data_IF_963195058722
#
_entry.id   IF_963195058722
#
_cell.length_a   1.000
_cell.length_b   1.000
_cell.length_c   1.000
_cell.angle_alpha   90.00
_cell.angle_beta   90.00
_cell.angle_gamma   90.00
#
_symmetry.space_group_name_H-M   'P 1'
#
loop_
_entity.id
_entity.type
_entity.pdbx_description
1 polymer ?
#
# COMPACT_ATOMS: atom_id res chain seq x y z
N UNK A 1 18.18 -9.88 8.04
CA UNK A 1 18.55 -8.93 9.41
C UNK A 1 17.81 -9.39 10.41
N UNK A 2 18.42 -9.40 12.04
CA UNK A 2 17.38 -9.39 13.18
C UNK A 2 17.52 -7.95 13.84
N UNK A 3 15.90 -7.76 14.52
CA UNK A 3 15.85 -6.24 14.75
C UNK A 3 14.93 -6.52 16.07
N UNK A 4 16.13 -6.39 17.29
CA UNK A 4 15.60 -6.38 18.72
C UNK A 4 15.04 -4.90 19.17
N UNK A 5 13.25 -5.23 19.82
CA UNK A 5 13.03 -3.91 20.37
C UNK A 5 12.82 -3.87 21.54
N UNK A 6 13.07 -3.04 22.32
CA UNK A 6 13.05 -3.05 23.86
C UNK A 6 12.26 -1.34 24.07
N UNK A 7 11.60 -1.57 25.46
CA UNK A 7 11.19 -0.69 25.52
C UNK A 7 11.09 -0.74 27.56
N UNK A 8 12.01 0.08 27.97
CA UNK A 8 12.67 -0.33 29.48
C UNK A 8 11.72 -0.06 30.18
N UNK A 9 10.68 1.18 30.17
CA UNK A 9 9.70 1.82 30.97
C UNK A 9 8.45 0.78 31.25
N UNK A 10 8.45 -0.09 29.87
CA UNK A 10 7.12 -0.85 30.29
C UNK A 10 7.66 -2.43 30.36
N UNK A 11 8.82 -2.48 30.61
CA UNK A 11 9.69 -4.04 30.44
C UNK A 11 9.03 -4.78 29.38
N UNK A 12 9.23 -4.14 28.12
CA UNK A 12 8.90 -4.72 26.51
C UNK A 12 10.09 -4.98 25.94
N UNK A 13 10.10 -6.28 25.68
CA UNK A 13 11.70 -6.62 24.72
C UNK A 13 10.75 -7.81 23.78
N UNK A 14 11.38 -7.44 22.55
CA UNK A 14 10.70 -8.42 21.60
C UNK A 14 11.96 -8.65 20.15
N UNK A 15 12.28 -9.66 19.84
CA UNK A 15 13.07 -10.17 18.44
C UNK A 15 11.82 -10.92 17.52
N UNK A 16 12.83 -9.91 16.33
CA UNK A 16 12.25 -9.71 15.50
C UNK A 16 12.90 -10.09 13.78
N UNK A 17 12.52 -10.99 13.16
CA UNK A 17 13.27 -11.14 11.87
C UNK A 17 13.23 -10.43 10.60
N UNK A 18 13.68 -9.72 9.91
CA UNK A 18 13.69 -9.17 8.56
C UNK A 18 14.00 -9.98 7.64
N UNK A 19 13.19 -10.33 6.37
CA UNK A 19 14.06 -11.27 5.43
C UNK A 19 13.68 -10.62 4.32
N UNK A 20 14.31 -10.33 3.40
CA UNK A 20 14.42 -9.58 2.06
C UNK A 20 15.56 -10.70 1.02
N UNK A 21 14.65 -10.64 0.00
CA UNK A 21 15.43 -11.24 -1.30
C UNK A 21 17.15 -10.13 -1.50
N UNK A 22 17.95 -11.44 -1.05
CA UNK A 22 19.50 -10.57 -0.62
C UNK A 22 19.79 -10.60 0.46
N UNK A 23 20.99 -10.57 0.51
CA UNK A 23 22.23 -10.61 2.19
C UNK A 23 21.92 -9.23 2.26
N UNK A 24 22.32 -8.77 3.54
CA UNK A 24 22.43 -7.45 4.58
C UNK A 24 23.70 -7.85 4.70
N UNK A 25 24.55 -6.90 4.40
CA UNK A 25 25.96 -6.97 4.83
C UNK A 25 26.39 -5.48 5.71
N UNK A 26 25.72 -4.79 5.59
CA UNK A 26 26.05 -3.83 6.56
C UNK A 26 25.03 -3.31 6.89
N UNK A 27 24.63 -2.29 7.95
CA UNK A 27 23.82 -1.59 8.52
C UNK A 27 24.11 -0.30 9.19
N UNK A 28 23.64 1.03 8.98
CA UNK A 28 23.76 2.13 9.67
C UNK A 28 22.32 2.87 9.91
N UNK A 29 22.13 3.81 11.39
CA UNK A 29 21.32 4.54 11.67
C UNK A 29 21.59 5.80 11.37
N UNK A 30 21.19 7.00 11.01
CA UNK A 30 21.14 8.28 10.54
C UNK A 30 20.33 8.99 10.91
N UNK A 31 20.89 10.26 11.91
CA UNK A 31 19.55 10.83 11.95
C UNK A 31 19.29 11.67 10.98
N UNK A 32 18.11 11.74 10.29
CA UNK A 32 17.27 12.94 9.37
C UNK A 32 16.03 13.66 10.37
N UNK A 33 15.69 14.48 9.02
CA UNK A 33 15.52 15.86 10.48
C UNK A 33 14.16 15.62 11.45
N UNK A 34 13.16 14.80 11.26
CA UNK A 34 12.20 14.19 12.10
C UNK A 34 12.55 12.97 12.83
N UNK A 35 12.95 12.03 12.36
CA UNK A 35 13.39 10.57 12.56
C UNK A 35 14.90 10.14 12.02
N UNK A 36 15.13 9.09 13.07
CA UNK A 36 16.39 8.31 12.57
C UNK A 36 15.93 7.01 11.25
N UNK A 37 16.40 7.15 10.37
CA UNK A 37 16.33 6.13 9.19
C UNK A 37 17.56 5.40 9.33
N UNK A 38 17.34 3.91 8.52
CA UNK A 38 17.92 2.89 8.64
C UNK A 38 18.29 2.83 7.43
N UNK A 39 19.90 2.68 7.23
CA UNK A 39 20.25 2.12 6.16
C UNK A 39 20.82 1.18 5.72
N UNK A 40 20.82 1.03 4.78
CA UNK A 40 21.54 -0.93 4.44
C UNK A 40 22.32 -1.36 3.28
N UNK A 41 23.07 -1.63 3.84
CA UNK A 41 24.51 -2.07 2.55
C UNK A 41 23.53 -3.71 1.57
N UNK A 42 22.92 -3.98 0.94
CA UNK A 42 22.30 -5.36 0.93
C UNK A 42 23.20 -5.31 -0.81
N UNK A 43 23.43 -7.25 -0.91
CA UNK A 43 23.63 -7.87 -1.49
C UNK A 43 22.93 -8.04 -2.41
N UNK A 44 22.77 -8.23 -3.86
CA UNK A 44 21.30 -8.80 -4.47
C UNK A 44 22.12 -9.31 -5.84
N UNK A 45 21.52 -10.48 -6.64
CA UNK A 45 21.59 -10.79 -7.92
C UNK A 45 20.92 -10.57 -8.70
N UNK A 46 21.02 -9.52 -9.85
CA UNK A 46 19.87 -8.78 -10.66
C UNK A 46 20.60 -9.54 -12.20
N UNK A 47 19.67 -9.92 -12.84
CA UNK A 47 19.96 -10.56 -14.27
C UNK A 47 21.56 -11.55 -14.45
N UNK A 48 21.76 -12.10 -13.49
CA UNK A 48 23.38 -12.78 -13.06
C UNK A 48 24.38 -11.95 -12.54
N UNK A 49 24.43 -11.17 -12.47
CA UNK A 49 25.42 -9.90 -11.95
C UNK A 49 25.14 -8.97 -10.62
N UNK A 50 26.07 -9.87 -10.05
CA UNK A 50 25.93 -9.74 -7.96
C UNK A 50 26.02 -8.07 -7.81
N UNK A 51 25.52 -7.18 -7.58
CA UNK A 51 25.36 -5.97 -7.11
C UNK A 51 24.60 -5.52 -5.58
N UNK A 52 25.61 -4.34 -5.36
CA UNK A 52 25.11 -3.78 -3.94
C UNK A 52 24.44 -2.69 -4.06
N UNK A 53 23.23 -2.41 -3.32
CA UNK A 53 22.35 -1.72 -3.18
C UNK A 53 22.13 -0.93 -1.42
N UNK A 54 22.16 0.51 -2.00
CA UNK A 54 22.19 1.49 -0.52
C UNK A 54 20.76 1.33 -0.50
N UNK A 55 19.92 0.88 0.67
CA UNK A 55 18.63 1.18 0.86
C UNK A 55 18.66 1.85 1.79
N UNK A 56 17.35 2.69 2.14
CA UNK A 56 16.85 3.61 3.04
C UNK A 56 15.48 2.67 3.44
N UNK A 57 15.48 2.51 5.03
CA UNK A 57 14.61 1.94 5.19
C UNK A 57 13.37 3.29 5.73
N UNK A 58 11.48 3.36 4.50
CA UNK A 58 10.90 3.82 4.71
C UNK A 58 10.34 4.18 6.47
N UNK A 59 9.70 5.33 6.72
CA UNK A 59 9.00 5.75 7.36
C UNK A 59 7.96 4.86 7.62
N UNK A 60 7.41 4.02 8.64
CA UNK A 60 6.13 3.74 9.44
C UNK A 60 4.96 4.48 9.30
N UNK A 61 5.43 6.09 9.59
CA UNK A 61 4.41 7.31 9.45
C UNK A 61 3.92 7.54 8.56
N UNK A 62 2.80 6.85 7.94
CA UNK A 62 1.80 7.37 6.57
C UNK A 62 0.25 7.79 7.28
N UNK A 63 -0.14 9.13 6.18
CA UNK A 63 -1.07 9.12 6.70
C UNK A 63 -2.41 8.56 6.08
N UNK A 64 -2.18 8.11 4.94
CA UNK A 64 -3.28 7.28 4.59
C UNK A 64 -2.90 6.06 3.90
N UNK A 65 -3.30 4.86 3.21
CA UNK A 65 -3.27 4.00 2.04
C UNK A 65 -1.93 4.08 1.05
N UNK A 66 -2.33 5.08 0.39
CA UNK A 66 -1.66 6.21 -0.79
C UNK A 66 -0.17 6.57 -0.02
N UNK A 67 -0.29 6.70 1.13
CA UNK A 67 1.35 7.12 0.82
C UNK A 67 1.90 5.99 2.08
N UNK A 68 1.36 4.48 1.97
CA UNK A 68 2.34 3.40 2.59
C UNK A 68 3.11 3.30 1.75
N UNK A 69 4.40 2.42 2.27
CA UNK A 69 5.41 2.08 1.54
C UNK A 69 5.62 0.21 2.31
N UNK A 70 4.65 -0.66 1.33
CA UNK A 70 4.70 -1.89 2.41
C UNK A 70 5.56 -2.72 1.26
N UNK A 71 6.72 -2.30 0.69
CA UNK A 71 7.13 -3.23 -0.57
C UNK A 71 8.84 -3.06 -0.19
N UNK A 72 9.75 -3.76 -0.53
CA UNK A 72 11.45 -4.11 -0.21
C UNK A 72 11.61 -3.41 -1.40
N UNK A 73 13.00 -2.63 -1.63
CA UNK A 73 13.81 -2.22 -2.45
C UNK A 73 12.71 -1.42 -3.38
N UNK A 74 11.66 -0.68 -2.67
CA UNK A 74 10.56 0.04 -3.86
C UNK A 74 10.88 1.03 -4.56
N UNK A 75 10.03 1.56 -5.45
CA UNK A 75 10.02 2.69 -6.47
C UNK A 75 8.96 3.26 -6.36
N UNK A 76 8.94 4.85 -6.16
CA UNK A 76 7.28 5.15 -6.64
C UNK A 76 7.35 6.51 -7.26
N UNK A 77 6.09 6.57 -8.43
CA UNK A 77 5.74 7.54 -8.58
C UNK A 77 4.79 8.74 -8.18
N UNK A 78 4.80 9.63 -7.98
CA UNK A 78 3.75 10.36 -6.96
C UNK A 78 3.81 11.44 -8.50
N UNK A 79 2.49 11.38 -8.86
CA UNK A 79 1.84 12.62 -9.36
C UNK A 79 0.86 13.54 -9.07
N UNK A 80 0.69 13.60 -7.75
CA UNK A 80 0.15 14.42 -7.34
C UNK A 80 0.51 16.13 -7.00
N UNK A 81 -0.06 16.52 -7.28
CA UNK A 81 0.25 17.82 -6.59
C UNK A 81 0.81 18.31 -5.19
N UNK A 82 1.53 18.78 -5.30
CA UNK A 82 2.17 19.17 -4.10
C UNK A 82 2.66 20.76 -3.57
N UNK A 83 2.02 21.78 -4.88
CA UNK A 83 1.85 23.05 -4.60
C UNK A 83 0.99 23.40 -4.83
N UNK A 84 -0.27 24.15 -3.81
CA UNK A 84 -1.49 24.41 -3.90
C UNK A 84 -1.37 25.92 -4.40
N UNK A 85 -0.80 26.29 -4.57
CA UNK A 85 -0.94 28.14 -6.48
C UNK A 85 -0.72 27.03 -6.94
N UNK A 86 -0.52 25.79 -7.98
CA UNK A 86 -0.59 25.19 -9.11
C UNK A 86 -2.46 24.26 -9.12
N UNK A 87 -2.88 25.25 -9.61
CA UNK A 87 -4.10 24.15 -9.82
C UNK A 87 -5.04 23.88 -11.43
N UNK A 88 -5.81 23.24 -11.55
CA UNK A 88 -5.98 22.68 -13.06
C UNK A 88 -7.65 23.33 -12.83
N UNK A 89 -8.52 23.91 -13.79
CA UNK A 89 -9.78 23.80 -13.77
C UNK A 89 -10.32 23.22 -15.35
N UNK A 90 -11.43 22.52 -14.79
CA UNK A 90 -12.43 22.11 -16.14
C UNK A 90 -13.20 23.01 -16.15
N UNK A 91 -13.24 23.18 -17.76
CA UNK A 91 -14.55 23.91 -18.32
C UNK A 91 -15.14 23.22 -19.49
N UNK A 92 -16.63 23.17 -20.19
CA UNK A 92 -17.09 22.65 -21.13
C UNK A 92 -18.26 22.48 -20.86
N UNK A 93 -19.19 21.83 -22.09
CA UNK A 93 -20.41 22.62 -22.27
C UNK A 93 -21.10 20.83 -22.29
N UNK A 94 -20.72 19.79 -21.95
CA UNK A 94 -21.45 18.44 -21.17
C UNK A 94 -20.49 18.11 -20.14
N UNK A 95 -21.03 17.01 -19.62
CA UNK A 95 -20.21 16.88 -17.90
C UNK A 95 -20.31 15.34 -18.76
N UNK A 96 -21.02 14.83 -19.42
CA UNK A 96 -20.93 13.00 -19.38
C UNK A 96 -19.37 12.60 -20.02
N UNK A 97 -19.56 11.45 -19.70
CA UNK A 97 -18.32 10.35 -20.11
C UNK A 97 -18.22 10.66 -21.81
N UNK A 98 -16.89 11.28 -22.34
CA UNK A 98 -16.57 11.14 -22.96
C UNK A 98 -16.60 12.52 -23.69
N UNK A 99 -17.35 13.47 -23.04
CA UNK A 99 -17.36 14.96 -23.55
C UNK A 99 -16.12 15.37 -23.40
N UNK A 100 -15.79 16.34 -24.44
CA UNK A 100 -14.76 17.21 -24.31
C UNK A 100 -14.95 18.30 -23.49
N UNK A 101 -13.90 18.38 -22.83
CA UNK A 101 -13.62 19.70 -21.75
C UNK A 101 -12.42 20.32 -22.29
N UNK A 102 -12.01 21.75 -21.80
CA UNK A 102 -11.04 22.48 -21.83
C UNK A 102 -9.94 22.47 -20.24
N UNK A 103 -9.25 21.83 -20.19
CA UNK A 103 -8.38 21.90 -19.32
C UNK A 103 -7.92 23.34 -19.10
N UNK A 104 -7.51 23.86 -18.42
CA UNK A 104 -6.97 25.14 -17.93
C UNK A 104 -5.70 25.34 -16.74
N UNK A 105 -4.77 25.60 -16.58
CA UNK A 105 -3.64 25.29 -16.23
C UNK A 105 -3.62 26.75 -15.19
N UNK A 106 -3.08 27.10 -13.78
CA UNK A 106 -2.69 27.77 -13.10
C UNK A 106 -1.37 28.60 -12.83
N UNK A 107 -0.68 28.91 -12.29
CA UNK A 107 0.88 28.94 -11.45
C UNK A 107 1.52 27.83 -12.47
N UNK A 108 1.45 27.10 -13.18
CA UNK A 108 2.50 25.98 -14.00
C UNK A 108 1.61 26.36 -15.25
N UNK A 109 3.26 25.42 -16.05
CA UNK A 109 2.70 25.27 -17.31
C UNK A 109 3.32 23.82 -17.97
N UNK A 110 1.88 22.84 -17.57
CA UNK A 110 2.10 21.28 -17.02
C UNK A 110 1.97 20.50 -18.61
N UNK A 111 1.60 21.25 -19.44
CA UNK A 111 1.20 20.75 -21.36
C UNK A 111 2.42 21.03 -21.89
N UNK A 112 2.91 20.19 -22.59
CA UNK A 112 4.05 20.24 -23.81
C UNK A 112 3.17 19.44 -25.18
N UNK A 113 4.64 19.15 -25.43
CA UNK A 113 4.56 17.86 -26.80
C UNK A 113 4.06 16.66 -26.49
N UNK A 114 4.73 16.18 -25.56
CA UNK A 114 3.99 15.04 -24.61
C UNK A 114 2.98 14.71 -24.18
N UNK A 115 2.05 15.56 -23.72
CA UNK A 115 0.93 15.60 -23.01
C UNK A 115 -0.23 15.18 -23.52
N UNK A 116 -0.24 14.74 -24.87
CA UNK A 116 -1.76 14.35 -25.48
C UNK A 116 -1.30 12.24 -25.25
N UNK A 117 -2.49 12.18 -25.23
CA UNK A 117 -3.10 10.81 -24.23
C UNK A 117 -2.99 10.71 -22.51
N UNK A 118 -1.99 11.60 -22.46
CA UNK A 118 -1.61 11.65 -20.78
C UNK A 118 -2.88 11.92 -19.97
N UNK A 119 -3.48 11.22 -18.93
CA UNK A 119 -4.85 11.48 -17.89
C UNK A 119 -4.18 12.41 -16.63
N UNK A 120 -5.40 12.96 -16.59
CA UNK A 120 -5.32 13.62 -15.24
C UNK A 120 -6.11 13.57 -14.41
N UNK A 121 -5.99 13.16 -12.92
CA UNK A 121 -7.13 12.98 -11.84
C UNK A 121 -7.14 14.26 -11.40
N UNK A 122 -8.59 15.27 -11.40
CA UNK A 122 -8.86 15.90 -10.32
C UNK A 122 -9.52 15.70 -9.39
N UNK A 123 -9.63 16.30 -8.39
CA UNK A 123 -10.47 16.39 -6.82
C UNK A 123 -10.94 16.90 -5.91
N UNK A 124 -12.00 17.05 -5.73
CA UNK A 124 -12.60 17.97 -4.71
C UNK A 124 -13.25 17.26 -3.56
N UNK A 125 -12.84 17.12 -2.15
CA UNK A 125 -13.23 16.52 -1.33
C UNK A 125 -13.57 15.00 -1.93
N UNK A 126 -14.84 14.50 -1.30
CA UNK A 126 -14.79 12.99 -1.95
C UNK A 126 -14.98 12.81 -3.32
N UNK A 127 -14.67 13.84 -4.07
CA UNK A 127 -15.59 13.88 -5.77
C UNK A 127 -14.16 14.09 -6.70
N UNK A 128 -14.38 13.07 -7.25
CA UNK A 128 -12.86 12.86 -8.46
C UNK A 128 -13.86 12.77 -10.06
N UNK A 129 -12.51 13.12 -11.03
CA UNK A 129 -12.69 13.17 -12.15
C UNK A 129 -11.45 12.29 -12.62
N UNK A 130 -11.55 11.99 -13.94
CA UNK A 130 -10.42 11.51 -14.62
C UNK A 130 -10.20 11.86 -16.10
N UNK A 131 -9.66 12.54 -16.51
CA UNK A 131 -9.51 13.23 -18.33
C UNK A 131 -8.53 12.70 -18.67
N UNK A 132 -8.56 12.59 -20.13
CA UNK A 132 -7.47 12.28 -21.11
C UNK A 132 -7.47 13.07 -22.02
N UNK A 133 -6.12 14.07 -22.48
CA UNK A 133 -5.68 14.84 -22.93
C UNK A 133 -5.81 14.60 -24.36
N UNK A 134 -6.39 15.52 -24.98
CA UNK A 134 -6.48 14.79 -26.88
C UNK A 134 -5.56 15.30 -27.57
N UNK A 135 -5.65 17.31 -27.29
CA UNK A 135 -5.01 17.69 -28.08
C UNK A 135 -4.26 19.17 -26.91
N UNK A 136 -2.70 20.39 -27.15
CA UNK A 136 -2.76 20.92 -26.35
C UNK A 136 -2.70 21.76 -27.36
N UNK A 137 -3.20 23.14 -26.45
CA UNK A 137 -3.45 24.29 -27.47
C UNK A 137 -1.90 25.40 -27.21
N UNK A 138 -1.92 25.33 -25.78
CA UNK A 138 -0.57 26.25 -25.21
C UNK A 138 -0.02 25.09 -23.94
N UNK A 139 1.30 25.86 -23.08
CA UNK A 139 1.71 24.92 -21.81
C UNK A 139 0.43 25.53 -21.02
N UNK A 140 -0.55 26.29 -21.02
CA UNK A 140 -1.50 26.30 -19.79
C UNK A 140 -2.92 25.66 -20.19
N UNK A 141 -3.09 25.35 -21.83
CA UNK A 141 -4.52 25.10 -21.93
C UNK A 141 -4.95 23.74 -23.13
N UNK A 142 -5.16 22.51 -22.75
CA UNK A 142 -5.54 21.61 -23.00
C UNK A 142 -6.53 21.27 -23.49
N UNK A 143 -6.97 20.81 -24.89
CA UNK A 143 -8.61 19.85 -24.66
C UNK A 143 -8.31 18.53 -24.16
N UNK A 144 -9.40 18.25 -23.83
CA UNK A 144 -9.38 17.01 -22.82
C UNK A 144 -10.80 16.03 -23.02
N UNK A 145 -10.99 14.53 -23.07
CA UNK A 145 -11.82 14.00 -22.58
C UNK A 145 -12.55 13.10 -21.16
N UNK A 146 -13.34 13.55 -21.20
CA UNK A 146 -14.14 13.11 -19.94
C UNK A 146 -14.16 11.42 -20.12
N UNK A 147 -13.47 10.85 -18.71
CA UNK A 147 -13.29 9.34 -18.71
C UNK A 147 -14.56 8.76 -18.73
N UNK A 148 -15.36 9.61 -17.12
CA UNK A 148 -16.79 9.28 -16.94
C UNK A 148 -17.13 10.37 -16.66
N UNK A 149 -18.67 10.52 -16.12
CA UNK A 149 -19.15 11.75 -15.99
C UNK A 149 -18.97 12.41 -15.10
N UNK A 150 -18.70 14.15 -15.27
CA UNK A 150 -17.91 14.81 -13.98
C UNK A 150 -19.26 15.26 -12.73
N UNK A 151 -19.25 15.43 -11.51
CA UNK A 151 -20.23 15.78 -10.72
C UNK A 151 -19.90 17.36 -11.02
N UNK A 152 -21.16 18.19 -10.72
CA UNK A 152 -20.95 19.36 -10.06
C UNK A 152 -19.85 19.98 -9.35
N UNK A 153 -19.51 19.49 -8.19
CA UNK A 153 -18.23 20.01 -7.86
C UNK A 153 -16.61 20.14 -8.44
N UNK A 154 -17.23 19.74 -9.12
CA UNK A 154 -15.19 19.57 -10.04
C UNK A 154 -15.84 20.66 -11.42
N UNK A 155 -16.59 21.51 -11.29
CA UNK A 155 -16.99 21.88 -12.94
C UNK A 155 -17.00 23.47 -12.61
N UNK A 156 -15.58 23.98 -13.66
CA UNK A 156 -15.46 25.27 -13.21
C UNK A 156 -14.55 25.93 -12.59
N UNK A 157 -14.09 25.13 -11.67
CA UNK A 157 -13.48 25.70 -10.39
C UNK A 157 -11.81 25.43 -10.25
N UNK A 158 -11.01 26.34 -9.96
CA UNK A 158 -9.89 25.86 -9.82
C UNK A 158 -9.60 24.95 -8.45
N UNK A 159 -8.81 23.43 -8.96
CA UNK A 159 -8.41 22.54 -7.83
C UNK A 159 -6.81 22.38 -7.82
N UNK A 160 -6.79 22.72 -6.65
CA UNK A 160 -5.13 22.59 -6.33
C UNK A 160 -4.64 20.48 -6.40
N UNK A 161 -5.90 20.29 -5.58
CA UNK A 161 -5.94 18.61 -5.88
C UNK A 161 -5.91 17.97 -7.15
N UNK A 162 -4.79 17.62 -7.59
CA UNK A 162 -5.09 16.91 -8.99
C UNK A 162 -3.11 15.87 -9.24
N UNK A 163 -3.48 15.16 -10.20
CA UNK A 163 -2.50 14.27 -10.30
C UNK A 163 -2.20 14.02 -11.51
N UNK A 164 -0.84 14.41 -12.26
CA UNK A 164 -1.03 13.51 -13.94
C UNK A 164 -0.68 12.31 -13.36
N UNK A 165 -1.67 11.33 -14.12
CA UNK A 165 -1.44 9.88 -13.83
C UNK A 165 -0.63 9.05 -15.08
N UNK A 166 -0.49 8.15 -14.64
CA UNK A 166 0.56 7.36 -15.42
C UNK A 166 0.19 5.96 -15.14
N UNK A 167 0.26 4.99 -16.35
CA UNK A 167 0.04 3.35 -16.26
C UNK A 167 1.50 2.72 -16.28
N UNK A 168 2.40 3.42 -16.22
CA UNK A 168 3.70 2.91 -16.47
C UNK A 168 4.98 3.82 -15.11
N UNK A 169 5.30 2.55 -14.33
CA UNK A 169 6.02 2.87 -13.23
C UNK A 169 7.78 2.61 -13.82
N UNK A 170 8.40 3.49 -13.74
CA UNK A 170 9.77 3.72 -14.70
C UNK A 170 10.87 3.40 -13.51
N UNK A 171 12.54 3.08 -13.57
CA UNK A 171 13.26 3.28 -12.48
C UNK A 171 13.09 2.09 -11.93
N UNK A 172 12.59 0.81 -12.74
CA UNK A 172 13.17 -0.57 -11.37
C UNK A 172 14.18 -1.22 -12.02
N UNK A 173 14.99 -0.62 -12.72
CA UNK A 173 16.81 -1.43 -13.21
C UNK A 173 17.24 -2.45 -12.13
N UNK A 174 16.85 -2.01 -10.88
CA UNK A 174 17.68 -2.87 -9.82
C UNK A 174 16.53 -4.09 -9.59
N UNK A 175 15.58 -4.37 -10.05
CA UNK A 175 14.77 -5.09 -10.12
C UNK A 175 14.81 -6.25 -11.39
N UNK A 176 14.89 -5.60 -12.33
CA UNK A 176 15.06 -6.14 -13.33
C UNK A 176 14.84 -7.63 -13.74
N UNK A 177 13.78 -8.64 -14.27
CA UNK A 177 13.39 -10.03 -14.53
C UNK A 177 12.95 -9.93 -12.92
N UNK A 178 12.80 -9.71 -11.90
CA UNK A 178 12.22 -9.86 -10.71
C UNK A 178 10.06 -9.68 -10.93
N UNK A 179 9.81 -10.33 -9.84
CA UNK A 179 8.70 -10.41 -9.59
C UNK A 179 8.39 -9.23 -8.37
N UNK A 180 7.43 -8.08 -8.52
CA UNK A 180 6.96 -6.93 -7.72
C UNK A 180 5.84 -7.26 -7.27
N UNK A 181 5.53 -6.54 -6.21
CA UNK A 181 4.01 -6.11 -5.87
C UNK A 181 3.77 -4.36 -6.24
N UNK A 182 2.66 -4.26 -6.81
CA UNK A 182 2.09 -3.34 -7.49
C UNK A 182 1.12 -2.52 -6.97
N UNK A 183 1.30 -1.39 -6.04
CA UNK A 183 0.33 -0.71 -5.22
C UNK A 183 -0.58 0.81 -6.58
N UNK A 184 -1.56 0.85 -6.54
CA UNK A 184 -1.52 2.07 -7.72
C UNK A 184 -2.78 2.35 -6.87
N UNK A 185 -2.65 4.07 -6.29
CA UNK A 185 -3.38 5.06 -5.86
C UNK A 185 -4.40 3.71 -4.48
N UNK A 186 -3.50 3.40 -3.75
CA UNK A 186 -3.91 2.86 -2.82
C UNK A 186 -4.36 1.37 -2.62
N UNK A 187 -4.90 0.88 -4.16
CA UNK A 187 -5.18 -0.29 -4.62
C UNK A 187 -4.23 -1.20 -5.11
N UNK A 188 -4.01 -2.69 -4.53
CA UNK A 188 -3.48 -3.86 -4.76
C UNK A 188 -3.67 -3.99 -6.04
N UNK A 189 -2.46 -4.06 -7.02
CA UNK A 189 -2.24 -4.60 -8.36
C UNK A 189 -2.13 -5.94 -8.56
N UNK A 190 -2.48 -6.80 -9.91
CA UNK A 190 -1.62 -7.82 -10.02
C UNK A 190 0.19 -8.04 -9.92
N UNK A 191 0.79 -8.88 -9.48
CA UNK A 191 1.99 -8.97 -9.82
C UNK A 191 2.34 -8.81 -11.00
N UNK A 192 3.87 -8.22 -11.24
CA UNK A 192 4.36 -7.92 -12.28
C UNK A 192 5.43 -8.34 -12.31
N UNK A 193 5.93 -8.86 -13.54
CA UNK A 193 7.16 -8.67 -13.90
C UNK A 193 8.25 -7.53 -14.46
N UNK A 194 8.98 -6.88 -13.50
CA UNK A 194 10.34 -5.85 -13.95
C UNK A 194 10.81 -6.42 -15.75
N UNK A 195 10.48 -5.11 -16.49
CA UNK A 195 11.30 -5.72 -17.64
C UNK A 195 11.47 -4.15 -18.71
N UNK A 196 12.57 -4.46 -18.86
CA UNK A 196 13.26 -2.63 -19.54
C UNK A 196 13.20 -1.77 -18.16
N UNK A 197 13.68 -1.92 -17.39
CA UNK A 197 13.26 -1.07 -16.08
C UNK A 197 11.65 -0.65 -15.60
N UNK A 198 11.18 -1.42 -16.06
CA UNK A 198 9.13 -0.50 -16.11
C UNK A 198 8.56 -1.83 -15.47
N UNK A 199 7.63 -1.87 -15.02
CA UNK A 199 6.20 -2.19 -14.72
C UNK A 199 4.63 -1.21 -15.46
N UNK A 200 4.06 -1.98 -16.21
CA UNK A 200 2.88 -1.47 -16.87
C UNK A 200 1.58 -2.06 -15.72
N UNK A 201 0.38 -0.81 -15.16
CA UNK A 201 -0.82 -1.02 -15.50
C UNK A 201 -2.06 -1.15 -15.21
N UNK A 202 -3.15 -1.73 -15.94
CA UNK A 202 -3.75 -1.60 -16.66
C UNK A 202 -4.81 -0.35 -16.85
N UNK A 203 -4.79 0.36 -15.38
CA UNK A 203 -5.56 1.86 -15.44
C UNK A 203 -4.57 2.82 -14.71
N UNK A 204 -4.50 3.68 -15.47
CA UNK A 204 -3.63 5.15 -15.07
C UNK A 204 -3.70 5.33 -13.48
N UNK A 205 -2.95 5.74 -13.21
CA UNK A 205 -3.35 5.99 -11.49
C UNK A 205 -2.09 7.51 -11.01
N UNK A 206 -2.64 8.02 -9.95
CA UNK A 206 -1.55 9.25 -9.75
C UNK A 206 -0.73 9.19 -8.81
N UNK A 207 -0.43 8.09 -8.14
CA UNK A 207 0.30 7.24 -7.08
C UNK A 207 0.50 6.17 -7.49
N UNK A 208 1.91 5.57 -8.00
CA UNK A 208 2.31 3.68 -8.26
C UNK A 208 3.75 3.76 -7.42
N UNK A 209 3.37 2.37 -6.69
CA UNK A 209 4.24 2.45 -5.88
C UNK A 209 4.81 0.52 -6.46
N UNK A 210 6.23 0.18 -6.79
CA UNK A 210 6.59 -1.08 -6.95
C UNK A 210 7.31 -1.18 -6.00
N UNK A 211 7.93 -2.84 -5.30
CA UNK A 211 8.90 -3.11 -4.89
C UNK A 211 8.73 -4.96 -4.99
N UNK A 212 9.89 -5.85 -4.16
CA UNK A 212 9.69 -6.71 -3.80
C UNK A 212 8.73 -6.76 -2.87
N UNK A 213 8.01 -8.33 -3.31
CA UNK A 213 7.01 -8.53 -2.44
C UNK A 213 7.64 -9.24 -1.17
N UNK A 214 7.10 -8.72 0.17
CA UNK A 214 7.87 -9.41 1.55
C UNK A 214 6.19 -10.06 2.19
N UNK A 215 6.30 -11.21 2.73
CA UNK A 215 5.40 -11.66 3.43
C UNK A 215 5.69 -11.70 4.95
N UNK A 216 4.84 -10.90 5.86
CA UNK A 216 4.80 -10.55 7.30
C UNK A 216 3.82 -11.66 8.56
N UNK A 217 5.06 -12.63 8.88
CA UNK A 217 4.10 -13.46 9.30
C UNK A 217 4.32 -12.74 11.67
N UNK A 218 3.37 -13.60 11.84
CA UNK A 218 2.89 -13.51 13.44
C UNK A 218 2.23 -14.23 13.86
N UNK A 219 2.81 -15.36 14.91
CA UNK A 219 2.95 -16.61 15.52
C UNK A 219 2.96 -16.51 17.12
N UNK A 220 1.15 -16.57 17.63
CA UNK A 220 1.41 -16.32 18.81
C UNK A 220 2.06 -17.16 19.92
N UNK A 221 2.38 -17.37 20.88
CA UNK A 221 2.61 -18.30 21.72
C UNK A 221 1.54 -19.64 22.01
N UNK A 222 2.44 -20.73 22.65
CA UNK A 222 1.28 -21.26 23.08
C UNK A 222 0.05 -20.54 23.89
N UNK A 223 -1.31 -21.33 23.92
CA UNK A 223 -1.85 -20.26 24.32
C UNK A 223 -2.71 -21.09 25.80
N UNK A 224 -2.51 -20.29 27.49
CA UNK A 224 -2.83 -20.77 28.23
C UNK A 224 -3.62 -19.65 28.83
N UNK A 225 -4.38 -20.97 29.85
CA UNK A 225 -5.70 -20.00 30.33
C UNK A 225 -4.97 -20.13 31.77
N UNK A 226 -5.55 -18.81 32.66
CA UNK A 226 -5.69 -18.81 34.33
C UNK A 226 -5.93 -20.58 34.71
N UNK A 227 -5.88 -20.84 36.24
CA UNK A 227 -6.29 -21.62 36.62
C UNK A 227 -7.24 -22.45 36.46
N UNK A 228 -7.41 -24.35 35.97
CA UNK A 228 -5.99 -24.65 36.34
C UNK A 228 -5.53 -24.83 34.62
N UNK A 229 -4.58 -25.19 34.69
CA UNK A 229 -3.87 -25.07 33.67
C UNK A 229 -4.54 -26.25 32.15
N UNK A 230 -3.82 -25.20 31.21
CA UNK A 230 -4.50 -25.80 29.49
C UNK A 230 -3.61 -26.92 29.34
N UNK A 231 -2.17 -27.03 29.64
CA UNK A 231 -1.30 -28.35 29.41
C UNK A 231 -2.13 -29.69 29.59
N UNK A 232 -1.29 -30.20 27.95
CA UNK A 232 -1.86 -31.62 27.86
C UNK A 232 -3.77 -31.80 27.58
N UNK A 233 -4.32 -30.36 27.57
CA UNK A 233 -5.39 -30.36 27.03
C UNK A 233 -5.27 -30.40 25.36
N UNK A 234 -6.71 -31.21 24.66
CA UNK A 234 -6.86 -29.96 23.46
C UNK A 234 -7.33 -28.85 23.50
N UNK A 235 -7.24 -28.04 22.55
CA UNK A 235 -7.49 -26.78 22.52
C UNK A 235 -7.98 -26.75 21.20
N UNK A 236 -9.10 -25.75 21.10
CA UNK A 236 -9.74 -25.19 19.46
C UNK A 236 -10.52 -24.11 19.98
N UNK A 237 -9.48 -23.33 19.05
CA UNK A 237 -9.67 -22.32 18.93
C UNK A 237 -10.77 -21.57 17.02
N UNK A 238 -12.09 -21.69 18.23
CA UNK A 238 -12.73 -20.91 17.12
C UNK A 238 -13.11 -19.51 16.08
N UNK A 239 -13.39 -18.73 16.83
CA UNK A 239 -12.83 -17.40 16.40
C UNK A 239 -11.78 -16.36 17.22
N UNK A 240 -11.41 -15.68 16.40
CA UNK A 240 -10.00 -14.78 16.78
C UNK A 240 -10.73 -13.24 16.13
N UNK A 241 -10.62 -12.92 17.32
CA UNK A 241 -10.91 -10.92 17.65
C UNK A 241 -9.47 -10.57 17.15
N UNK A 242 -9.19 -9.96 16.56
CA UNK A 242 -7.88 -8.76 16.02
C UNK A 242 -8.35 -7.69 16.00
N UNK A 243 -7.84 -6.93 17.25
CA UNK A 243 -7.94 -5.52 17.14
C UNK A 243 -6.86 -4.72 16.23
N UNK A 244 -7.27 -4.11 15.35
CA UNK A 244 -6.37 -3.53 14.13
C UNK A 244 -6.55 -2.16 14.28
N UNK A 245 -5.50 -1.62 13.62
CA UNK A 245 -5.18 -0.18 13.63
C UNK A 245 -4.35 0.13 12.16
N UNK A 246 -5.54 1.42 11.03
CA UNK A 246 -4.89 1.31 9.92
C UNK A 246 -4.31 -0.11 9.07
N UNK A 247 -5.02 -1.35 9.13
CA UNK A 247 -5.16 -2.30 8.60
C UNK A 247 -5.69 -2.70 7.25
N UNK A 248 -5.11 -3.35 6.45
CA UNK A 248 -5.76 -3.66 5.33
C UNK A 248 -5.41 -5.47 4.51
N UNK A 249 -5.59 -6.00 4.13
CA UNK A 249 -5.79 -7.64 3.62
C UNK A 249 -5.18 -8.41 4.77
N UNK A 250 -5.19 -8.61 5.72
CA UNK A 250 -5.04 -9.73 6.72
C UNK A 250 -5.44 -11.06 6.24
N UNK A 251 -4.94 -11.89 7.31
CA UNK A 251 -5.25 -13.20 6.66
C UNK A 251 -5.09 -13.96 8.29
N UNK A 252 -6.12 -14.96 8.75
CA UNK A 252 -5.46 -15.59 10.20
C UNK A 252 -6.53 -16.80 10.05
N UNK A 253 -5.57 -17.48 11.05
CA UNK A 253 -5.88 -18.91 10.80
C UNK A 253 -5.31 -19.98 11.83
N UNK A 254 -5.26 -21.07 12.14
CA UNK A 254 -4.58 -21.92 13.17
C UNK A 254 -2.83 -22.20 12.94
N UNK A 255 -2.72 -22.51 11.57
CA UNK A 255 -1.40 -22.39 11.47
C UNK A 255 -1.29 -21.45 9.36
N UNK A 256 0.27 -21.31 9.01
CA UNK A 256 0.61 -21.16 8.00
C UNK A 256 -0.24 -21.72 6.51
N UNK A 257 -0.60 -22.59 6.68
CA UNK A 257 -1.24 -23.51 5.58
C UNK A 257 -2.83 -23.18 5.61
N UNK A 258 -2.89 -23.01 6.52
CA UNK A 258 -4.76 -23.21 6.70
C UNK A 258 -5.14 -21.08 7.45
N UNK A 259 -5.39 -20.35 6.34
CA UNK A 259 -6.06 -19.02 6.93
C UNK A 259 -7.23 -18.76 6.19
N UNK A 260 -7.52 -17.81 6.99
CA UNK A 260 -9.41 -17.23 6.32
C UNK A 260 -8.09 -15.69 6.04
N UNK A 261 -8.75 -15.43 5.33
CA UNK A 261 -8.66 -13.42 4.94
C UNK A 261 -10.23 -12.92 5.58
N UNK A 262 -9.73 -11.79 5.98
CA UNK A 262 -10.40 -10.49 6.75
C UNK A 262 -11.04 -9.62 5.68
N UNK A 263 -12.16 -10.44 5.55
CA UNK A 263 -13.45 -9.55 4.32
C UNK A 263 -12.92 -7.91 4.62
N UNK A 264 -13.44 -7.89 3.74
CA UNK A 264 -13.09 -6.11 3.77
C UNK A 264 -14.79 -5.82 3.83
N UNK A 265 -15.24 -4.87 4.49
CA UNK A 265 -16.44 -3.83 4.49
C UNK A 265 -16.19 -2.86 3.13
N UNK A 266 -16.87 -3.55 1.85
CA UNK A 266 -17.53 -2.11 0.99
C UNK A 266 -18.25 -1.13 1.53
N UNK A 267 -17.79 -0.36 2.27
CA UNK A 267 -18.72 0.95 2.08
C UNK A 267 -18.43 2.41 1.12
N UNK A 268 -17.38 2.27 0.65
CA UNK A 268 -16.79 3.75 -0.11
C UNK A 268 -17.14 3.36 -1.33
N UNK A 269 -17.36 4.61 -2.28
CA UNK A 269 -18.02 5.44 -3.44
C UNK A 269 -16.78 4.51 -4.77
N UNK A 270 -17.62 4.01 -5.43
CA UNK A 270 -17.43 3.80 -7.15
C UNK A 270 -15.81 3.96 -7.25
N UNK A 271 -14.83 3.46 -7.37
CA UNK A 271 -13.61 4.12 -7.88
C UNK A 271 -12.56 4.63 -6.61
N UNK A 272 -13.04 4.76 -5.50
CA UNK A 272 -12.20 4.61 -4.08
C UNK A 272 -11.60 3.53 -3.84
N UNK A 273 -10.10 3.49 -3.23
CA UNK A 273 -9.58 2.61 -2.51
C UNK A 273 -10.19 2.24 -1.80
N UNK A 274 -10.45 0.76 -0.94
CA UNK A 274 -10.98 0.11 1.10
C UNK A 274 -10.58 1.03 1.55
N UNK A 275 -10.97 1.21 2.40
CA UNK A 275 -10.34 2.25 3.53
C UNK A 275 -9.58 1.50 4.42
N UNK A 276 -8.79 1.93 5.15
CA UNK A 276 -7.91 1.18 6.12
C UNK A 276 -8.63 0.96 7.63
N UNK A 277 -9.19 -0.57 7.84
CA UNK A 277 -9.60 -0.86 9.25
C UNK A 277 -9.12 -0.33 10.17
N UNK A 278 -9.90 0.43 11.44
CA UNK A 278 -9.73 -0.01 12.66
C UNK A 278 -10.62 0.11 13.78
N UNK A 279 -10.43 -0.84 14.59
CA UNK A 279 -11.50 -1.78 15.58
C UNK A 279 -11.16 -3.03 15.47
N UNK A 280 -12.15 -3.93 15.82
CA UNK A 280 -11.80 -4.72 16.41
C UNK A 280 -12.68 -5.89 14.84
N UNK A 281 -12.15 -6.68 14.10
CA UNK A 281 -12.55 -7.71 13.20
C UNK A 281 -12.81 -9.11 13.82
N UNK A 282 -13.90 -9.54 13.86
CA UNK A 282 -14.35 -10.83 14.09
C UNK A 282 -13.74 -11.48 13.12
N UNK A 283 -13.30 -12.65 13.02
CA UNK A 283 -12.83 -14.13 12.07
C UNK A 283 -13.21 -15.26 12.52
N UNK A 284 -14.07 -15.92 11.76
CA UNK A 284 -14.47 -17.31 11.90
C UNK A 284 -13.47 -18.02 11.68
N UNK A 285 -12.53 -19.25 12.36
CA UNK A 285 -11.26 -19.81 11.76
C UNK A 285 -11.90 -21.32 11.07
N UNK A 286 -11.33 -21.92 10.40
CA UNK A 286 -11.51 -23.37 10.34
C UNK A 286 -11.07 -23.97 11.32
N UNK A 287 -11.68 -24.22 12.63
CA UNK A 287 -11.25 -25.03 13.88
C UNK A 287 -10.50 -26.28 13.52
N UNK A 288 -9.11 -26.31 14.87
CA UNK A 288 -8.59 -27.63 14.66
C UNK A 288 -8.24 -28.42 16.01
N UNK A 289 -8.58 -29.04 16.95
CA UNK A 289 -7.97 -29.73 17.90
C UNK A 289 -6.66 -29.74 17.95
N UNK A 290 -6.07 -29.07 18.47
CA UNK A 290 -4.69 -29.04 19.17
C UNK A 290 -4.04 -28.91 20.18
N UNK A 291 -2.38 -29.42 20.73
CA UNK A 291 -2.02 -29.03 22.24
C UNK A 291 -1.77 -27.77 22.44
N UNK A 292 -1.90 -26.73 21.52
CA UNK A 292 -1.48 -25.29 21.62
C UNK A 292 -2.03 -23.83 21.58
N UNK A 293 -3.01 -24.45 20.85
CA UNK A 293 -4.32 -23.06 20.75
C UNK A 293 -3.67 -22.16 19.99
N UNK A 294 -2.61 -22.36 18.94
CA UNK A 294 -1.57 -20.85 18.31
C UNK A 294 -2.64 -19.91 16.99
N UNK A 295 -2.48 -18.85 17.35
CA UNK A 295 -3.14 -18.28 16.02
C UNK A 295 -1.81 -17.74 15.39
N UNK A 296 -2.06 -17.97 13.56
CA UNK A 296 -1.06 -17.25 13.15
C UNK A 296 -1.66 -16.10 12.46
N UNK A 297 -1.10 -15.23 11.94
CA UNK A 297 -1.64 -13.89 11.31
C UNK A 297 -0.81 -13.99 9.77
N UNK A 298 -1.06 -13.73 9.14
CA UNK A 298 -0.34 -13.42 8.07
C UNK A 298 -0.79 -11.73 6.95
N UNK A 299 0.45 -10.69 6.47
CA UNK A 299 0.10 -9.94 5.61
C UNK A 299 1.03 -10.27 4.36
N UNK A 300 0.37 -10.63 3.49
CA UNK A 300 0.83 -10.46 2.14
C UNK A 300 0.64 -9.88 1.23
N UNK A 301 0.06 -9.09 1.29
CA UNK A 301 -0.21 -7.63 0.54
C UNK A 301 0.63 -6.63 1.00
N UNK A 302 1.32 -5.85 -0.17
CA UNK A 302 1.83 -4.85 0.24
C UNK A 302 0.99 -3.82 0.70
N UNK A 303 0.58 -3.98 2.08
CA UNK A 303 -0.56 -2.90 2.70
C UNK A 303 -0.16 -2.41 4.24
N UNK A 304 -0.50 -1.70 5.03
CA UNK A 304 -0.38 -1.47 6.06
C UNK A 304 -1.05 -2.72 7.23
N UNK A 305 -0.84 -3.22 7.97
CA UNK A 305 -0.64 -4.07 9.04
C UNK A 305 -0.56 -3.30 10.32
N UNK A 306 -1.26 -2.82 11.49
CA UNK A 306 -1.25 -2.73 12.76
C UNK A 306 -1.52 -3.49 13.24
N UNK A 307 -1.58 -4.62 13.99
CA UNK A 307 -1.58 -5.33 14.74
C UNK A 307 -1.85 -4.72 16.66
N UNK A 308 -3.22 -4.57 17.30
CA UNK A 308 -2.68 -4.14 18.31
C UNK A 308 -3.08 -5.39 19.59
N UNK A 309 -3.80 -6.09 19.57
CA UNK A 309 -4.11 -6.88 19.88
C UNK A 309 -5.14 -8.41 19.39
N UNK A 310 -4.69 -9.39 19.70
CA UNK A 310 -4.93 -11.31 19.36
C UNK A 310 -6.07 -11.78 20.31
N UNK A 311 -7.47 -11.38 19.89
CA UNK A 311 -7.91 -12.35 21.35
C UNK A 311 -8.58 -13.04 20.82
N UNK A 312 -7.91 -14.73 20.79
CA UNK A 312 -8.80 -15.99 20.43
C UNK A 312 -10.19 -16.13 21.50
N UNK A 313 -11.08 -16.94 21.14
CA UNK A 313 -12.18 -17.27 21.99
C UNK A 313 -11.36 -19.03 21.75
N UNK A 314 -10.99 -19.42 22.92
CA UNK A 314 -10.42 -20.87 23.04
C UNK A 314 -11.51 -21.57 23.44
N UNK A 315 -11.80 -22.91 23.48
CA UNK A 315 -12.60 -23.92 24.07
C UNK A 315 -12.16 -24.89 23.76
N UNK A 316 -11.37 -25.59 25.41
CA UNK A 316 -10.80 -26.67 25.93
C UNK A 316 -11.70 -28.15 25.85
N UNK A 317 -11.02 -28.86 25.50
CA UNK A 317 -11.29 -30.50 25.01
C UNK A 317 -11.26 -30.88 26.89
N UNK A 318 -11.89 -32.28 27.52
CA UNK A 318 -11.78 -32.88 28.70
C UNK A 318 -10.33 -33.33 28.65
#
# INVERSE_FOLDING_TARGET
>A
MLGFTYLKEHDVYAWSRHVTDGAVESVCAIQERNETSLYLLVRRTVQGQTVRHVERMASRQFVDVHAAWCVDSGVRYDGWNVDPSRTLAMTGASWQAGATVTLTAAGHTPFGAGSAGRKYILRNGAFQATVTVVAVTNAQLASATLDAAAAEPLRGIALPDWASATSMLQGLWHLEGRHVAVVADGSVQPEAIVTKGRVTIPRAAGRILAGLPYVCDLETLDLESGPPTLQGRSKRVQEVVLRVRHARGLSVGPDAGRLVEIKERLAEPQGAPTALATGDERVLLDPSWNANGRVFVRQAFPLPATIVAVIPRLEAGE
#
